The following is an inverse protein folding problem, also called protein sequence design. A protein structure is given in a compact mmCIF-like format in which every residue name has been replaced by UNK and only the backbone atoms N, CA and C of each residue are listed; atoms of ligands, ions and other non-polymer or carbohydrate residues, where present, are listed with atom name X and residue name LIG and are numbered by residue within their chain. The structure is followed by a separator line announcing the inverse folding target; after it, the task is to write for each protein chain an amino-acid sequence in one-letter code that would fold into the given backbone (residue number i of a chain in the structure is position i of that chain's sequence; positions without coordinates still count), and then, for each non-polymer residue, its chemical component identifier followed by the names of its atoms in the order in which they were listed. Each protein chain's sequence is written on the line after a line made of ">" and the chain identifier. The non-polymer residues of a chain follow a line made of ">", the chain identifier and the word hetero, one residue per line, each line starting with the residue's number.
data_IF_691083327713
#
_entry.id   IF_691083327713
#
_cell.length_a   1.000
_cell.length_b   1.000
_cell.length_c   1.000
_cell.angle_alpha   90.00
_cell.angle_beta   90.00
_cell.angle_gamma   90.00
#
_symmetry.space_group_name_H-M   'P 1'
#
loop_
_entity.id
_entity.type
_entity.pdbx_description
1 polymer ?
#
# COMPACT_ATOMS: atom_id res chain seq x y z
N UNK A 1 -27.38 -17.58 -56.74
CA UNK A 1 -26.62 -17.81 -55.32
C UNK A 1 -25.97 -16.89 -55.40
N UNK A 2 -25.65 -16.50 -53.73
CA UNK A 2 -25.07 -15.38 -52.95
C UNK A 2 -24.01 -15.70 -52.21
N UNK A 3 -22.85 -15.95 -52.57
CA UNK A 3 -21.59 -16.38 -51.86
C UNK A 3 -20.77 -15.00 -51.52
N UNK A 4 -20.35 -14.16 -50.45
CA UNK A 4 -19.91 -13.69 -50.00
C UNK A 4 -18.70 -13.74 -49.19
N UNK A 5 -17.68 -13.16 -49.00
CA UNK A 5 -16.07 -13.23 -48.77
C UNK A 5 -15.47 -14.14 -48.94
N UNK A 6 -14.02 -13.84 -48.73
CA UNK A 6 -13.01 -13.50 -47.47
C UNK A 6 -11.95 -12.89 -48.26
N UNK A 7 -12.01 -11.70 -48.07
CA UNK A 7 -10.28 -10.87 -48.51
C UNK A 7 -9.05 -10.85 -47.11
N UNK A 8 -8.16 -11.34 -47.09
CA UNK A 8 -7.08 -11.66 -45.94
C UNK A 8 -6.81 -11.06 -45.63
N UNK A 9 -6.29 -10.75 -44.13
CA UNK A 9 -5.71 -10.08 -43.49
C UNK A 9 -4.65 -10.86 -42.34
N UNK A 10 -3.36 -10.94 -42.88
CA UNK A 10 -1.92 -10.77 -42.11
C UNK A 10 -2.44 -11.51 -40.56
N UNK A 11 -1.02 -12.90 -40.72
CA UNK A 11 -0.78 -13.09 -39.41
C UNK A 11 0.36 -12.37 -38.83
N UNK A 12 0.24 -11.46 -37.81
CA UNK A 12 1.12 -11.11 -37.42
C UNK A 12 1.79 -11.89 -36.00
N UNK A 13 2.88 -12.76 -36.23
CA UNK A 13 3.55 -12.94 -34.93
C UNK A 13 4.45 -12.36 -34.35
N UNK A 14 3.59 -11.51 -33.18
CA UNK A 14 4.57 -10.64 -32.11
C UNK A 14 5.08 -11.83 -30.87
N UNK A 15 6.43 -11.63 -31.67
CA UNK A 15 7.58 -12.21 -29.81
C UNK A 15 8.11 -10.83 -29.34
N UNK A 16 7.87 -11.07 -28.04
CA UNK A 16 8.40 -9.86 -27.48
C UNK A 16 8.22 -9.87 -26.24
N UNK A 17 8.94 -10.12 -25.38
CA UNK A 17 8.89 -9.69 -23.70
C UNK A 17 8.33 -10.04 -22.38
N UNK A 18 9.00 -10.94 -21.86
CA UNK A 18 9.11 -11.30 -20.61
C UNK A 18 9.18 -10.09 -19.82
N UNK A 19 8.52 -8.55 -19.43
CA UNK A 19 9.41 -8.02 -18.79
C UNK A 19 8.01 -6.89 -18.48
N UNK A 20 6.99 -7.16 -17.35
CA UNK A 20 6.77 -6.09 -16.26
C UNK A 20 5.85 -5.02 -16.65
N UNK A 21 5.09 -4.36 -15.60
CA UNK A 21 4.24 -3.34 -16.23
C UNK A 21 2.95 -3.20 -16.84
N UNK A 22 1.69 -4.38 -16.60
CA UNK A 22 0.41 -4.35 -16.69
C UNK A 22 -0.22 -3.09 -15.79
N UNK A 23 -0.24 -2.09 -16.42
CA UNK A 23 -1.49 -1.47 -16.01
C UNK A 23 -2.39 -1.75 -16.29
N UNK A 24 -3.74 -1.92 -15.10
CA UNK A 24 -4.71 -2.23 -14.86
C UNK A 24 -6.36 -1.53 -14.68
N UNK A 25 -6.50 -0.26 -15.94
CA UNK A 25 -7.72 0.37 -14.75
C UNK A 25 -8.84 -0.40 -14.32
N UNK A 26 -9.27 -0.21 -13.19
CA UNK A 26 -10.71 -1.23 -13.49
C UNK A 26 -11.34 -0.63 -11.95
N UNK A 27 -12.10 0.07 -11.91
CA UNK A 27 -13.09 0.90 -10.50
C UNK A 27 -12.62 1.68 -9.88
N UNK A 28 -13.49 2.53 -10.25
CA UNK A 28 -13.43 4.29 -9.05
C UNK A 28 -14.11 3.79 -7.78
N UNK A 29 -12.67 3.91 -6.97
CA UNK A 29 -13.46 3.61 -5.91
C UNK A 29 -13.25 5.04 -4.85
N UNK A 30 -13.31 5.53 -3.84
CA UNK A 30 -12.85 7.32 -3.70
C UNK A 30 -11.59 7.21 -2.86
N UNK A 31 -10.70 6.94 -3.40
CA UNK A 31 -9.45 6.93 -1.76
C UNK A 31 -7.92 6.92 -3.22
N UNK A 32 -7.40 8.30 -3.56
CA UNK A 32 -6.32 8.44 -3.49
C UNK A 32 -5.80 9.63 -2.89
N UNK A 33 -5.75 9.92 -1.90
CA UNK A 33 -4.65 10.45 -0.95
C UNK A 33 -3.55 9.74 -1.30
N UNK A 34 -2.66 9.79 -1.73
CA UNK A 34 -1.00 9.25 -2.58
C UNK A 34 -1.59 8.91 -1.04
N UNK A 35 -0.68 7.17 -1.40
CA UNK A 35 -0.58 6.69 0.15
C UNK A 35 1.03 6.10 -0.23
N UNK A 36 1.77 6.76 0.29
CA UNK A 36 3.71 6.84 0.18
C UNK A 36 4.10 5.25 0.84
N UNK A 37 2.87 4.77 2.13
CA UNK A 37 3.53 3.63 2.47
C UNK A 37 2.86 2.34 1.62
N UNK A 38 2.48 2.49 0.62
CA UNK A 38 1.89 1.88 -0.52
C UNK A 38 3.15 1.77 -1.23
N UNK A 39 3.57 2.78 -1.88
CA UNK A 39 4.54 3.17 -2.66
C UNK A 39 5.71 2.70 -2.75
N UNK A 40 5.67 2.57 -1.27
CA UNK A 40 7.44 2.07 -0.77
C UNK A 40 7.32 0.71 -0.66
N UNK A 41 6.23 -0.01 0.06
CA UNK A 41 6.15 -1.21 0.29
C UNK A 41 5.93 -2.46 -0.56
N UNK A 42 4.94 -1.91 -2.05
CA UNK A 42 4.58 -2.69 -2.74
C UNK A 42 5.72 -3.36 -3.60
N UNK A 43 5.49 -4.50 -3.78
CA UNK A 43 6.45 -5.20 -4.75
C UNK A 43 7.29 -5.64 -3.71
N UNK A 44 8.12 -5.29 -2.23
CA UNK A 44 8.61 -6.18 -1.40
C UNK A 44 8.43 -6.90 -0.87
N UNK A 45 9.36 -7.72 -0.08
CA UNK A 45 8.91 -8.90 0.91
C UNK A 45 8.27 -8.36 2.00
N UNK A 46 7.12 -9.01 2.22
CA UNK A 46 6.49 -9.00 3.53
C UNK A 46 7.08 -8.87 5.08
N UNK A 47 8.02 -10.52 4.33
CA UNK A 47 9.00 -10.44 5.76
C UNK A 47 9.81 -9.29 5.82
N UNK A 48 10.32 -8.45 5.12
CA UNK A 48 11.37 -7.62 5.03
C UNK A 48 10.52 -6.26 5.99
N UNK A 49 9.42 -6.36 5.80
CA UNK A 49 8.18 -5.23 7.00
C UNK A 49 7.99 -5.71 8.06
N UNK A 50 7.82 -7.08 8.48
CA UNK A 50 7.59 -7.78 9.95
C UNK A 50 8.62 -7.61 10.57
N UNK A 51 9.61 -7.86 9.89
CA UNK A 51 10.88 -7.98 10.35
C UNK A 51 11.67 -6.62 10.92
N UNK A 52 11.04 -5.10 10.59
CA UNK A 52 10.95 -3.66 10.89
C UNK A 52 9.98 -3.32 11.67
N UNK A 53 9.34 -3.40 11.83
CA UNK A 53 8.48 -3.24 12.59
C UNK A 53 7.59 -4.52 13.27
N UNK A 54 7.61 -5.59 13.22
CA UNK A 54 6.98 -6.82 14.42
C UNK A 54 6.31 -7.34 13.48
N UNK A 55 5.70 -8.77 13.82
CA UNK A 55 4.60 -9.28 13.50
C UNK A 55 3.43 -8.64 13.02
N UNK A 56 2.73 -9.57 12.45
CA UNK A 56 1.08 -8.91 12.37
C UNK A 56 0.05 -9.72 13.63
N UNK A 57 -0.88 -8.56 14.06
CA UNK A 57 -2.05 -9.37 14.93
C UNK A 57 -2.60 -10.54 14.47
N UNK A 58 -3.12 -10.66 13.01
CA UNK A 58 -3.61 -12.04 12.75
C UNK A 58 -3.42 -11.88 10.93
N UNK A 59 -3.78 -12.83 10.36
CA UNK A 59 -3.56 -13.11 9.24
C UNK A 59 -5.06 -13.79 8.45
N UNK A 60 -5.64 -13.74 7.81
CA UNK A 60 -6.65 -14.56 6.70
C UNK A 60 -6.34 -14.22 5.37
N UNK A 61 -6.93 -15.56 5.27
CA UNK A 61 -7.34 -15.57 3.47
C UNK A 61 -8.26 -14.76 2.87
N UNK A 62 -7.77 -14.19 1.45
CA UNK A 62 -8.74 -13.11 1.02
C UNK A 62 -9.13 -13.67 -0.71
N UNK A 63 -9.64 -14.01 -1.10
CA UNK A 63 -9.72 -14.23 -2.57
C UNK A 63 -8.22 -14.71 -3.36
N UNK A 64 -7.29 -15.84 -2.34
CA UNK A 64 -6.68 -16.29 -2.93
C UNK A 64 -5.16 -15.44 -2.65
N UNK A 65 -5.49 -14.32 -2.25
CA UNK A 65 -4.26 -13.49 -1.25
C UNK A 65 -4.32 -14.00 0.11
N UNK A 66 -3.08 -13.21 0.48
CA UNK A 66 -3.37 -13.42 2.28
C UNK A 66 -2.80 -11.88 2.88
N UNK A 67 -4.03 -11.29 4.05
CA UNK A 67 -3.85 -10.30 4.52
C UNK A 67 -3.68 -10.17 5.80
N UNK A 68 -2.53 -9.18 5.91
CA UNK A 68 -2.07 -9.60 7.47
C UNK A 68 -2.53 -8.26 7.95
N UNK A 69 -3.61 -8.17 9.03
CA UNK A 69 -3.53 -7.12 10.08
C UNK A 69 -2.60 -6.66 10.73
N UNK A 70 -1.78 -5.19 10.80
CA UNK A 70 -0.74 -5.30 11.57
C UNK A 70 -1.23 -3.91 12.22
N UNK A 71 -0.77 -3.42 13.62
CA UNK A 71 -0.69 -1.83 14.09
C UNK A 71 0.63 -2.17 14.94
N UNK A 72 0.96 -1.06 14.95
CA UNK A 72 2.67 -0.72 15.50
C UNK A 72 3.00 0.85 15.62
N UNK A 73 3.77 1.30 15.84
CA UNK A 73 4.23 2.62 15.93
C UNK A 73 3.43 3.33 17.12
N UNK A 74 3.77 2.29 18.15
CA UNK A 74 2.39 3.28 19.57
C UNK A 74 3.54 4.15 20.02
N UNK A 75 3.02 5.94 19.96
CA UNK A 75 3.63 6.93 20.51
C UNK A 75 2.25 7.61 21.22
N UNK A 76 3.32 8.42 22.25
CA UNK A 76 2.50 9.45 23.12
C UNK A 76 3.22 10.42 22.65
N UNK A 77 2.02 11.67 22.17
CA UNK A 77 2.04 13.33 21.62
C UNK A 77 1.71 13.91 22.68
N UNK A 78 1.92 14.86 22.74
CA UNK A 78 1.64 16.19 23.39
C UNK A 78 0.82 17.11 22.70
N UNK A 79 -0.72 17.01 22.65
CA UNK A 79 -1.06 17.67 21.45
C UNK A 79 -0.92 19.44 21.82
N UNK A 80 -0.70 20.33 21.13
CA UNK A 80 -0.42 22.12 21.30
C UNK A 80 -2.20 22.25 20.25
N UNK A 81 -2.74 23.50 21.18
CA UNK A 81 -3.86 23.81 20.15
C UNK A 81 -2.89 25.15 19.96
N UNK A 82 -3.73 25.43 18.89
CA UNK A 82 -2.93 26.63 17.86
C UNK A 82 -2.50 27.76 19.13
N UNK A 83 -3.31 28.03 20.26
CA UNK A 83 -2.81 28.98 20.97
C UNK A 83 -1.67 28.41 21.52
N UNK A 84 -0.76 27.58 21.21
CA UNK A 84 0.43 27.19 22.19
C UNK A 84 0.11 26.29 23.71
N UNK A 85 -1.47 26.37 23.77
CA UNK A 85 -1.96 26.13 24.84
C UNK A 85 -1.44 23.98 25.02
N UNK A 86 -1.01 23.34 26.08
CA UNK A 86 -1.39 21.78 25.96
C UNK A 86 -2.78 21.37 26.38
N UNK A 87 -3.59 20.81 25.26
CA UNK A 87 -4.42 20.77 25.56
C UNK A 87 -4.61 19.19 25.93
N UNK A 88 -3.63 18.27 25.85
CA UNK A 88 -4.05 16.64 26.53
C UNK A 88 -2.33 15.93 25.79
N UNK A 89 -2.56 14.93 26.19
CA UNK A 89 -2.08 13.72 25.47
C UNK A 89 -2.53 12.84 24.40
N UNK A 90 -2.00 12.29 23.63
CA UNK A 90 -2.74 11.87 22.72
C UNK A 90 -1.62 10.63 22.06
N UNK A 91 -2.02 9.55 22.03
CA UNK A 91 -1.58 8.37 21.53
C UNK A 91 -1.77 7.80 19.88
N UNK A 92 -1.00 8.08 19.77
CA UNK A 92 -0.53 7.29 17.96
C UNK A 92 -0.12 6.36 18.08
N UNK A 93 -1.05 5.60 17.00
CA UNK A 93 -0.76 4.27 16.39
C UNK A 93 -1.33 4.14 14.70
N UNK A 94 -0.38 3.39 14.52
CA UNK A 94 -0.43 3.29 12.52
C UNK A 94 -1.12 1.79 12.80
N UNK A 95 -2.40 1.67 11.86
CA UNK A 95 -2.78 0.45 11.84
C UNK A 95 -3.06 -0.13 10.42
N UNK A 96 -2.54 -0.72 9.72
CA UNK A 96 -2.98 -1.20 8.38
C UNK A 96 -2.70 -2.60 8.52
N UNK A 97 -3.99 -2.68 6.98
CA UNK A 97 -3.75 -4.18 5.98
C UNK A 97 -2.92 -4.64 4.95
N UNK A 98 -1.94 -5.40 5.37
CA UNK A 98 -0.94 -5.59 4.34
C UNK A 98 -1.09 -7.44 3.47
N UNK A 99 -1.51 -6.56 2.46
CA UNK A 99 -2.18 -7.80 1.42
C UNK A 99 -1.12 -8.19 0.56
N UNK A 100 -0.58 -9.74 0.50
CA UNK A 100 0.08 -10.29 0.28
C UNK A 100 0.10 -11.59 -0.99
N UNK A 101 0.78 -11.82 -1.97
CA UNK A 101 0.85 -13.00 -3.03
C UNK A 101 1.09 -14.46 -2.18
N UNK A 102 1.25 -15.40 -2.76
CA UNK A 102 1.38 -16.71 -2.52
C UNK A 102 3.32 -16.71 -2.12
N UNK A 103 3.68 -16.08 -2.88
CA UNK A 103 5.50 -15.79 -2.68
C UNK A 103 5.78 -15.18 -1.72
N UNK A 104 4.97 -14.73 -1.20
CA UNK A 104 4.81 -13.62 0.45
C UNK A 104 5.56 -11.87 -0.10
N UNK A 105 5.55 -11.76 -1.14
CA UNK A 105 5.35 -10.66 -1.56
C UNK A 105 4.26 -9.06 -1.68
N UNK A 106 4.10 -8.20 -1.07
CA UNK A 106 3.21 -7.36 -0.70
C UNK A 106 2.89 -6.87 -2.07
N UNK A 107 1.24 -6.88 -2.62
CA UNK A 107 0.65 -6.41 -3.33
C UNK A 107 0.10 -4.88 -3.15
N UNK A 108 -0.61 -4.72 -1.67
CA UNK A 108 -0.76 -3.34 -1.80
C UNK A 108 -0.96 -3.26 0.18
N UNK A 109 -0.86 -2.11 0.82
CA UNK A 109 -1.04 -1.54 1.82
C UNK A 109 -2.21 -0.89 1.80
N UNK A 110 -3.19 -0.90 2.89
CA UNK A 110 -4.46 -0.32 3.32
C UNK A 110 -4.32 0.70 4.48
N UNK A 111 -4.02 1.83 4.97
CA UNK A 111 -4.67 2.05 5.67
C UNK A 111 -5.56 2.22 6.76
N UNK A 112 -5.55 1.17 7.51
CA UNK A 112 -7.23 1.08 8.15
C UNK A 112 -7.97 2.54 8.93
N UNK A 113 -6.79 3.14 9.85
CA UNK A 113 -6.91 4.41 10.83
C UNK A 113 -5.71 4.93 10.34
N UNK A 114 -5.79 6.52 10.19
CA UNK A 114 -4.49 7.41 10.15
C UNK A 114 -5.01 8.69 11.07
N UNK A 115 -3.95 9.26 11.97
CA UNK A 115 -3.80 10.27 12.39
C UNK A 115 -3.22 11.42 11.87
N UNK A 116 -3.07 12.26 12.20
CA UNK A 116 -1.78 13.46 11.77
C UNK A 116 -0.94 13.25 12.72
N UNK A 117 0.60 12.80 12.51
CA UNK A 117 1.81 12.63 12.71
C UNK A 117 2.49 13.59 13.29
N UNK A 118 3.35 13.84 13.76
CA UNK A 118 4.70 15.07 14.58
C UNK A 118 4.70 15.45 13.46
N UNK A 119 5.28 15.50 12.59
CA UNK A 119 5.98 16.16 11.77
C UNK A 119 5.08 16.44 10.27
N UNK A 120 3.77 15.75 10.47
CA UNK A 120 3.17 16.23 9.31
C UNK A 120 1.87 15.27 8.80
N UNK A 121 0.88 15.37 7.81
CA UNK A 121 -0.38 15.09 7.99
C UNK A 121 -0.52 13.42 8.56
N UNK A 122 0.05 12.78 8.06
CA UNK A 122 -0.07 10.72 8.17
C UNK A 122 0.87 10.59 9.15
N UNK A 123 0.84 9.84 10.34
CA UNK A 123 1.72 9.52 11.47
C UNK A 123 2.02 7.99 10.65
N UNK A 124 0.99 7.33 9.97
CA UNK A 124 1.25 6.25 9.53
C UNK A 124 2.68 6.37 7.98
N UNK A 125 2.69 7.11 7.07
CA UNK A 125 3.50 7.55 6.11
C UNK A 125 4.85 7.93 7.10
N UNK A 126 4.93 8.51 8.23
CA UNK A 126 6.08 9.28 8.43
C UNK A 126 6.80 7.55 9.39
N UNK A 127 6.02 6.99 9.81
CA UNK A 127 6.35 5.68 10.53
C UNK A 127 7.09 4.43 9.80
N UNK A 128 6.14 4.23 8.09
CA UNK A 128 6.46 2.90 7.52
C UNK A 128 7.04 3.71 6.43
N UNK A 129 6.86 4.93 5.52
CA UNK A 129 7.48 5.42 4.82
C UNK A 129 8.32 6.69 5.21
N UNK A 130 9.31 7.04 5.95
CA UNK A 130 9.93 8.39 6.41
C UNK A 130 10.57 8.30 4.92
N UNK A 131 10.19 9.97 4.93
CA UNK A 131 11.02 10.24 3.54
C UNK A 131 13.17 10.21 3.78
N UNK A 132 13.56 9.59 2.69
CA UNK A 132 15.03 9.35 2.96
C UNK A 132 15.35 10.75 2.79
N UNK A 133 16.60 10.39 4.17
CA UNK A 133 17.56 11.72 4.74
C UNK A 133 18.01 11.69 3.02
N UNK A 134 17.37 13.13 2.76
CA UNK A 134 19.26 13.41 1.91
C UNK A 134 20.27 13.23 2.77
N UNK A 135 21.45 12.76 2.07
CA UNK A 135 22.47 12.92 3.22
C UNK A 135 23.23 13.64 2.00
#
# INVERSE_FOLDING_TARGET
>A
MNIRMITAAGLLLALAGCSTTTTTTTAALPLLAKNPVQDRWQGQSAGRFFAAYGPPISDRDESGNRVYTWRGGYKNVTVVTKDGKKSGKRSLSCKADIVTNQSYEIRSVKILGDQPGVSGPSYCAELLAPPEKAS
#
